data_IF_638724609436
#
_entry.id   IF_638724609436
#
_cell.length_a   1.000
_cell.length_b   1.000
_cell.length_c   1.000
_cell.angle_alpha   90.00
_cell.angle_beta   90.00
_cell.angle_gamma   90.00
#
_symmetry.space_group_name_H-M   'P 1'
#
loop_
_entity.id
_entity.type
_entity.pdbx_description
1 polymer ?
#
# COMPACT_ATOMS: atom_id res chain seq x y z
N UNK A 1 -15.93 -13.33 1.73
CA UNK A 1 -17.30 -13.73 2.82
C UNK A 1 -16.44 -13.59 3.29
N UNK A 2 -17.63 -12.66 4.44
CA UNK A 2 -16.85 -12.80 6.14
C UNK A 2 -17.81 -13.89 6.87
N UNK A 3 -16.21 -14.23 7.69
CA UNK A 3 -16.69 -15.32 8.48
C UNK A 3 -18.06 -15.61 9.09
N UNK A 4 -18.68 -16.59 9.16
CA UNK A 4 -19.98 -16.66 9.82
C UNK A 4 -20.23 -16.21 10.98
N UNK A 5 -21.13 -15.52 11.98
CA UNK A 5 -20.73 -14.82 13.13
C UNK A 5 -20.24 -13.35 13.44
N UNK A 6 -20.14 -12.88 12.47
CA UNK A 6 -19.38 -11.14 13.20
C UNK A 6 -20.55 -10.48 12.83
N UNK A 7 -20.88 -9.60 14.18
CA UNK A 7 -21.95 -8.70 14.20
C UNK A 7 -21.00 -7.44 13.44
N UNK A 8 -21.87 -6.92 12.46
CA UNK A 8 -21.37 -6.29 11.64
C UNK A 8 -20.84 -4.07 12.40
N UNK A 9 -21.24 -4.12 13.43
CA UNK A 9 -21.11 -2.96 14.40
C UNK A 9 -19.91 -3.13 15.51
N UNK A 10 -20.21 -4.93 15.96
CA UNK A 10 -18.91 -5.16 16.62
C UNK A 10 -17.25 -5.15 15.48
N UNK A 11 -17.80 -5.39 14.47
CA UNK A 11 -16.43 -5.23 13.14
C UNK A 11 -16.29 -3.91 13.17
N UNK A 12 -17.13 -2.96 13.00
CA UNK A 12 -16.72 -1.84 13.41
C UNK A 12 -15.90 -0.60 14.14
N UNK A 13 -16.24 -1.02 15.53
CA UNK A 13 -15.96 -0.62 16.41
C UNK A 13 -14.54 -1.63 16.68
N UNK A 14 -13.84 -2.54 16.55
CA UNK A 14 -13.16 -3.25 16.56
C UNK A 14 -12.21 -2.74 15.49
N UNK A 15 -12.42 -2.24 13.83
CA UNK A 15 -11.68 -1.55 13.24
C UNK A 15 -11.14 -0.08 13.29
N UNK A 16 -12.07 0.40 14.03
CA UNK A 16 -11.76 2.13 14.50
C UNK A 16 -10.72 1.93 16.00
N UNK A 17 -10.91 0.69 16.66
CA UNK A 17 -9.68 0.80 17.93
C UNK A 17 -8.45 0.41 16.97
N UNK A 18 -8.26 -0.12 16.37
CA UNK A 18 -7.21 -0.82 15.67
C UNK A 18 -6.73 0.34 14.97
N UNK A 19 -7.17 1.40 14.05
CA UNK A 19 -6.85 2.35 13.74
C UNK A 19 -6.21 3.06 14.60
N UNK A 20 -6.98 3.59 16.36
CA UNK A 20 -6.48 4.22 16.95
C UNK A 20 -5.13 3.93 17.87
N UNK A 21 -4.87 2.10 17.81
CA UNK A 21 -3.98 1.73 18.37
C UNK A 21 -2.58 1.85 17.24
N UNK A 22 -3.25 1.92 15.96
CA UNK A 22 -1.93 2.06 15.09
C UNK A 22 -1.53 3.60 15.11
N UNK A 23 -2.68 4.72 15.30
CA UNK A 23 -2.32 6.16 15.25
C UNK A 23 -1.30 6.23 16.73
N UNK A 24 -1.43 5.29 17.64
CA UNK A 24 -0.63 5.26 18.83
C UNK A 24 0.35 5.05 18.34
N UNK A 25 0.56 3.53 18.07
CA UNK A 25 2.16 2.99 17.48
C UNK A 25 3.21 4.27 16.69
N UNK A 26 2.22 4.51 15.77
CA UNK A 26 2.58 5.66 15.18
C UNK A 26 3.61 6.76 15.84
N UNK A 27 2.85 7.86 16.76
CA UNK A 27 2.65 8.63 17.21
C UNK A 27 4.08 8.18 18.35
N UNK A 28 4.12 7.01 19.20
CA UNK A 28 5.04 6.67 19.83
C UNK A 28 6.17 6.24 19.39
N UNK A 29 6.64 6.31 17.99
CA UNK A 29 7.74 5.93 17.42
C UNK A 29 8.24 7.14 17.53
N UNK A 30 7.86 8.15 16.65
CA UNK A 30 7.91 9.21 16.70
C UNK A 30 8.60 9.86 18.25
N UNK A 31 8.03 9.85 18.76
CA UNK A 31 8.54 10.34 19.79
C UNK A 31 9.34 9.87 20.68
N UNK A 32 9.65 8.54 20.71
CA UNK A 32 11.04 7.44 20.85
C UNK A 32 12.35 8.34 19.61
N UNK A 33 11.90 8.56 18.34
CA UNK A 33 13.27 9.26 17.35
C UNK A 33 13.32 10.62 18.08
N UNK A 34 12.06 11.20 18.25
CA UNK A 34 12.70 12.48 18.95
C UNK A 34 13.32 12.14 20.32
N UNK A 35 13.38 11.35 21.11
CA UNK A 35 13.83 11.25 22.47
C UNK A 35 15.59 10.55 22.54
N UNK A 36 15.39 9.61 21.43
CA UNK A 36 17.15 8.93 21.39
C UNK A 36 17.19 8.33 19.93
N UNK A 37 16.68 8.87 18.82
CA UNK A 37 17.04 8.32 17.76
C UNK A 37 16.76 7.15 17.79
N UNK A 38 15.53 6.69 18.17
CA UNK A 38 14.96 5.20 17.67
C UNK A 38 14.49 4.55 16.52
N UNK A 39 14.18 5.88 15.47
CA UNK A 39 14.40 5.19 14.26
C UNK A 39 15.04 4.97 13.36
N UNK A 40 16.41 5.16 13.71
CA UNK A 40 17.76 5.15 12.86
C UNK A 40 18.34 4.05 13.44
N UNK A 41 18.05 3.37 14.36
CA UNK A 41 18.11 1.99 15.29
C UNK A 41 17.09 1.37 15.18
N UNK A 42 16.30 0.99 14.24
CA UNK A 42 14.94 0.19 14.24
C UNK A 42 15.34 -1.04 13.85
N UNK A 43 14.87 -2.30 14.58
CA UNK A 43 15.31 -3.73 13.99
C UNK A 43 14.08 -3.70 13.49
N UNK A 44 14.68 -4.67 12.67
CA UNK A 44 13.55 -5.44 11.39
C UNK A 44 12.01 -5.70 12.31
N UNK A 45 11.71 -6.50 12.90
CA UNK A 45 10.63 -6.95 13.61
C UNK A 45 9.96 -5.53 14.00
N UNK A 46 10.40 -4.21 14.89
CA UNK A 46 9.92 -3.08 14.78
C UNK A 46 8.87 -2.43 13.40
N UNK A 47 10.17 -2.38 12.65
CA UNK A 47 9.39 -1.91 11.21
C UNK A 47 8.12 -2.87 10.71
N UNK A 48 8.25 -3.86 10.50
CA UNK A 48 7.36 -4.69 10.18
C UNK A 48 6.23 -4.70 11.07
N UNK A 49 6.75 -3.88 12.24
CA UNK A 49 5.16 -3.58 13.10
C UNK A 49 4.58 -2.47 12.86
N UNK A 50 5.40 -1.39 12.57
CA UNK A 50 5.14 0.08 12.11
C UNK A 50 4.63 0.23 10.94
N UNK A 51 4.75 -0.45 9.98
CA UNK A 51 4.31 -0.77 8.51
C UNK A 51 2.81 -1.78 8.51
N UNK A 52 2.59 -2.78 9.95
CA UNK A 52 1.48 -3.06 9.51
C UNK A 52 0.12 -1.85 10.50
N UNK A 53 0.92 -1.16 11.10
CA UNK A 53 0.53 0.29 11.65
C UNK A 53 0.22 0.86 10.80
N UNK A 54 0.82 1.70 9.20
CA UNK A 54 0.54 2.13 8.60
C UNK A 54 -0.49 1.83 7.69
N UNK A 55 -0.41 -0.02 7.03
CA UNK A 55 -1.55 -0.41 6.19
C UNK A 55 -3.14 -0.36 7.35
N UNK A 56 -3.38 0.16 8.39
CA UNK A 56 -4.13 0.04 8.97
C UNK A 56 -4.75 1.44 8.63
N UNK A 57 -3.79 2.30 9.16
CA UNK A 57 -4.17 3.64 8.68
C UNK A 57 -4.47 3.90 7.09
N UNK A 58 -3.57 3.77 5.94
CA UNK A 58 -4.12 3.27 4.37
C UNK A 58 -5.04 2.73 4.30
N UNK A 59 -5.79 1.86 4.72
CA UNK A 59 -6.57 1.29 5.06
C UNK A 59 -8.16 1.97 5.34
N UNK A 60 -8.12 2.55 6.40
CA UNK A 60 -9.11 3.47 6.65
C UNK A 60 -9.01 4.44 5.77
N UNK A 61 -8.24 4.96 5.76
CA UNK A 61 -7.91 6.39 4.62
C UNK A 61 -8.94 6.03 3.54
N UNK A 62 -8.70 4.88 2.70
CA UNK A 62 -9.49 4.26 1.42
C UNK A 62 -10.52 4.11 2.06
N UNK A 63 -11.13 4.22 3.00
CA UNK A 63 -12.61 3.31 2.98
C UNK A 63 -13.78 3.98 3.41
N UNK A 64 -15.23 3.73 3.17
CA UNK A 64 -16.53 4.33 3.70
C UNK A 64 -16.20 5.08 5.40
N UNK A 65 -15.42 4.04 6.43
CA UNK A 65 -15.21 4.58 7.82
C UNK A 65 -14.08 6.10 7.57
N UNK A 66 -13.88 6.45 6.85
CA UNK A 66 -13.49 8.24 6.49
C UNK A 66 -14.54 8.89 7.50
N UNK A 67 -15.42 8.65 7.21
CA UNK A 67 -16.28 9.35 7.49
C UNK A 67 -17.19 9.74 9.07
N UNK A 68 -16.34 8.72 9.52
CA UNK A 68 -16.61 8.20 11.28
C UNK A 68 -15.16 9.34 12.27
N UNK A 69 -14.02 9.51 11.03
CA UNK A 69 -12.68 9.91 11.76
C UNK A 69 -12.89 11.09 11.20
N UNK A 70 -11.92 12.07 11.89
CA UNK A 70 -11.14 13.35 11.53
C UNK A 70 -9.95 13.63 10.52
N UNK A 71 -10.65 13.85 9.51
CA UNK A 71 -9.88 13.34 7.92
C UNK A 71 -8.49 14.36 7.83
N UNK A 72 -8.12 15.58 8.62
CA UNK A 72 -7.33 16.44 9.17
C UNK A 72 -5.77 15.53 10.16
N UNK A 73 -6.38 14.70 10.79
CA UNK A 73 -6.03 14.04 11.61
C UNK A 73 -5.22 12.85 11.08
N UNK A 74 -6.33 11.86 10.12
CA UNK A 74 -5.34 11.02 9.65
C UNK A 74 -4.72 10.96 8.25
N UNK A 75 -4.97 12.13 7.56
CA UNK A 75 -3.90 12.40 6.84
C UNK A 75 -2.14 12.81 7.12
N UNK A 76 -2.66 13.79 8.18
CA UNK A 76 -1.46 13.64 9.25
C UNK A 76 -0.72 12.86 9.58
N UNK A 77 -1.45 11.73 10.11
CA UNK A 77 -0.75 10.53 10.32
C UNK A 77 -0.14 9.92 9.59
N UNK A 78 -0.96 9.78 8.00
CA UNK A 78 -0.58 8.81 6.93
C UNK A 78 0.70 9.85 6.45
N UNK A 79 1.06 10.97 6.36
CA UNK A 79 2.41 11.68 5.98
C UNK A 79 3.34 11.23 7.38
N UNK A 80 2.88 11.49 8.32
CA UNK A 80 3.40 11.00 9.54
C UNK A 80 4.70 9.22 9.08
N UNK A 81 3.55 8.30 8.54
CA UNK A 81 4.07 7.20 8.32
C UNK A 81 4.74 7.49 6.95
N UNK A 82 4.80 8.31 6.08
CA UNK A 82 5.71 8.56 5.13
C UNK A 82 7.18 9.02 5.58
N UNK A 83 7.58 10.23 6.82
CA UNK A 83 8.59 10.83 7.21
C UNK A 83 9.10 9.65 8.58
N UNK A 84 8.60 8.76 9.18
CA UNK A 84 8.88 7.44 9.62
C UNK A 84 10.17 6.89 8.77
N UNK A 85 9.40 6.57 7.67
CA UNK A 85 9.83 5.01 6.36
C UNK A 85 11.40 6.15 6.14
N UNK A 86 11.40 7.27 6.04
CA UNK A 86 12.70 8.50 5.58
C UNK A 86 13.47 8.25 6.49
N UNK A 87 13.24 8.29 8.13
CA UNK A 87 14.12 8.11 9.18
C UNK A 87 14.61 6.79 9.64
N UNK A 88 13.63 5.88 8.80
CA UNK A 88 14.59 4.71 9.62
C UNK A 88 15.32 4.19 8.36
N UNK A 89 15.78 4.99 7.21
CA UNK A 89 16.71 4.44 5.97
C UNK A 89 18.09 4.84 6.71
N UNK A 90 18.84 3.48 6.36
CA UNK A 90 20.53 3.61 6.63
C UNK A 90 21.28 3.54 5.25
N UNK A 91 20.50 3.76 3.88
CA UNK A 91 21.27 3.50 2.64
C UNK A 91 19.92 3.65 1.74
N UNK A 92 20.45 4.79 0.80
CA UNK A 92 19.72 4.64 -0.56
C UNK A 92 19.60 3.30 -0.94
N UNK A 93 18.44 3.28 -1.00
CA UNK A 93 17.53 1.54 -1.75
C UNK A 93 17.29 0.57 -0.70
N UNK A 94 17.08 1.04 0.31
CA UNK A 94 17.12 0.49 1.12
C UNK A 94 15.68 -0.15 1.49
N UNK A 95 15.16 -1.47 2.51
CA UNK A 95 13.56 -1.36 2.27
C UNK A 95 13.16 -0.56 2.67
N UNK A 96 13.49 0.61 3.98
CA UNK A 96 12.88 1.67 4.26
C UNK A 96 12.59 2.51 3.00
N UNK A 97 13.29 2.59 2.13
CA UNK A 97 13.04 3.83 1.54
C UNK A 97 12.00 3.22 0.74
N UNK A 98 12.01 1.51 -0.14
CA UNK A 98 11.29 1.40 -1.20
C UNK A 98 9.38 1.25 -0.45
N UNK A 99 9.62 0.85 0.86
CA UNK A 99 8.26 1.57 2.06
C UNK A 99 8.31 2.82 1.74
N UNK A 100 8.87 3.52 1.40
CA UNK A 100 8.72 5.10 1.67
C UNK A 100 8.10 5.11 0.32
N UNK A 101 8.81 5.37 -0.95
CA UNK A 101 8.01 5.63 -2.02
C UNK A 101 6.52 4.64 -2.42
N UNK A 102 6.87 3.63 -1.73
CA UNK A 102 5.44 3.00 -1.93
C UNK A 102 3.98 3.98 -1.41
N UNK A 103 4.73 3.99 0.29
CA UNK A 103 3.24 5.55 0.35
C UNK A 103 3.41 6.53 0.20
N UNK A 104 4.40 7.14 -0.39
CA UNK A 104 4.44 8.52 -0.93
C UNK A 104 3.21 8.21 -2.14
N UNK A 105 3.65 7.22 -3.28
CA UNK A 105 2.65 7.08 -4.28
C UNK A 105 1.43 6.94 -3.92
N UNK A 106 0.88 6.44 -2.80
CA UNK A 106 -0.62 6.26 -2.14
C UNK A 106 -0.93 7.33 -1.85
N UNK A 107 -0.43 8.42 -1.33
CA UNK A 107 -0.58 9.90 -0.90
C UNK A 107 -1.13 10.57 -1.98
N UNK A 108 -0.12 10.39 -3.14
CA UNK A 108 -0.73 11.24 -4.50
C UNK A 108 -1.73 10.65 -5.11
N UNK A 109 -1.66 9.31 -4.93
CA UNK A 109 -2.98 8.30 -6.06
C UNK A 109 -4.15 9.00 -4.70
N UNK A 110 -4.05 8.94 -3.67
CA UNK A 110 -5.76 9.32 -3.20
C UNK A 110 -5.71 10.87 -2.58
N UNK A 111 -4.22 12.03 -3.13
CA UNK A 111 -5.19 13.44 -3.53
C UNK A 111 -5.24 13.56 -4.64
N UNK A 112 -4.65 13.21 -5.93
CA UNK A 112 -4.68 13.22 -7.11
C UNK A 112 -6.38 12.37 -7.95
N UNK A 113 -6.94 11.56 -7.15
CA UNK A 113 -8.08 10.64 -8.57
C UNK A 113 -9.26 10.76 -7.87
N UNK A 114 -10.09 10.53 -9.10
CA UNK A 114 -11.38 9.85 -8.94
C UNK A 114 -11.74 8.55 -8.19
N UNK A 115 -10.71 7.39 -8.29
CA UNK A 115 -10.34 6.56 -7.66
C UNK A 115 -11.07 6.90 -5.85
N UNK A 116 -10.18 7.98 -5.55
CA UNK A 116 -10.31 8.25 -3.86
C UNK A 116 -11.89 8.35 -3.38
N UNK A 117 -12.58 9.05 -4.45
CA UNK A 117 -14.33 8.77 -4.51
C UNK A 117 -14.80 7.40 -4.84
N UNK A 118 -14.25 6.53 -5.36
CA UNK A 118 -14.82 5.10 -5.38
C UNK A 118 -14.14 4.56 -4.33
N UNK A 119 -13.10 4.70 -3.14
CA UNK A 119 -12.06 4.36 -2.40
C UNK A 119 -13.40 4.74 -1.18
N UNK A 120 -13.93 5.54 -1.17
CA UNK A 120 -15.08 6.40 0.27
C UNK A 120 -16.01 5.64 0.15
N UNK A 121 -16.24 4.90 -0.98
CA UNK A 121 -17.95 3.39 -0.92
C UNK A 121 -17.44 2.77 -0.11
N UNK A 122 -16.11 1.74 -0.35
CA UNK A 122 -15.48 0.64 0.64
C UNK A 122 -15.65 0.55 1.65
N UNK A 123 -16.61 -0.60 2.33
CA UNK A 123 -16.44 -0.67 3.81
C UNK A 123 -14.88 -1.67 3.93
N UNK A 124 -14.36 -1.35 4.78
CA UNK A 124 -13.20 -1.69 5.38
C UNK A 124 -13.53 -3.42 5.63
N UNK A 125 -13.16 -4.28 5.02
CA UNK A 125 -13.04 -6.04 6.00
C UNK A 125 -12.21 -6.14 6.74
N UNK A 126 -12.11 -7.48 7.14
CA UNK A 126 -11.23 -8.18 8.13
C UNK A 126 -10.45 -8.93 7.19
N UNK A 127 -9.11 -9.40 6.99
CA UNK A 127 -8.47 -9.59 6.57
C UNK A 127 -8.51 -11.00 6.20
N UNK A 128 -8.22 -11.46 5.16
CA UNK A 128 -8.40 -12.65 4.19
C UNK A 128 -7.89 -13.17 4.26
N UNK A 129 -6.59 -13.52 5.12
CA UNK A 129 -5.08 -14.03 6.14
C UNK A 129 -5.46 -14.06 6.64
N UNK A 130 -6.03 -14.48 7.62
CA UNK A 130 -6.70 -14.67 9.10
C UNK A 130 -5.07 -15.29 9.66
N UNK A 131 -4.84 -16.34 8.96
CA UNK A 131 -3.63 -17.37 9.10
C UNK A 131 -2.49 -16.99 9.15
N UNK A 132 -2.10 -15.73 8.69
CA UNK A 132 -0.68 -15.08 8.76
C UNK A 132 -0.67 -14.00 9.47
N UNK A 133 -1.61 -13.98 10.66
CA UNK A 133 -1.64 -13.13 11.92
C UNK A 133 -1.63 -12.00 11.78
N UNK A 134 -0.20 -11.09 12.32
CA UNK A 134 0.20 -9.61 11.90
C UNK A 134 0.29 -9.22 10.46
N UNK A 135 0.90 -10.42 9.93
CA UNK A 135 1.29 -9.99 8.24
C UNK A 135 -0.05 -10.09 7.52
N UNK A 136 -1.47 -10.92 7.64
CA UNK A 136 -2.24 -10.67 7.24
C UNK A 136 -2.86 -9.23 7.20
N UNK A 137 -2.99 -8.53 7.63
CA UNK A 137 -3.22 -6.82 7.66
C UNK A 137 -2.74 -6.49 6.73
N UNK A 138 -1.05 -6.69 6.79
CA UNK A 138 -0.43 -5.85 5.53
C UNK A 138 -0.14 -6.30 3.76
N UNK A 139 0.06 -8.20 4.14
CA UNK A 139 -0.82 -9.00 2.62
C UNK A 139 -2.46 -8.11 2.19
N UNK A 140 -3.50 -8.23 2.73
CA UNK A 140 -4.36 -8.07 2.76
C UNK A 140 -4.51 -6.39 1.82
N UNK A 141 -3.29 -5.15 2.59
CA UNK A 141 -3.35 -3.84 1.96
C UNK A 141 -2.72 -3.88 0.56
N UNK A 142 -1.53 -4.42 0.75
CA UNK A 142 -0.65 -4.22 -0.49
C UNK A 142 -1.49 -5.39 -1.66
N UNK A 143 -2.25 -6.08 -1.65
CA UNK A 143 -2.97 -6.93 -2.60
C UNK A 143 -3.97 -6.19 -3.09
N UNK A 144 -4.64 -4.98 -2.04
CA UNK A 144 -5.69 -4.46 -2.52
C UNK A 144 -5.26 -3.20 -3.67
N UNK A 145 -4.27 -2.67 -3.34
CA UNK A 145 -2.79 -1.92 -3.58
C UNK A 145 -2.70 -2.12 -5.28
N UNK A 146 -1.51 -3.52 -5.02
CA UNK A 146 -1.26 -4.03 -6.55
C UNK A 146 -2.64 -4.18 -7.62
N UNK A 147 -4.18 -4.33 -6.98
CA UNK A 147 -5.30 -4.57 -7.78
C UNK A 147 -5.45 -3.04 -8.35
N UNK A 148 -5.27 -2.03 -7.31
CA UNK A 148 -5.78 -0.64 -7.69
C UNK A 148 -4.73 -0.51 -8.93
N UNK A 149 -3.65 -0.66 -9.02
CA UNK A 149 -2.91 0.00 -9.82
C UNK A 149 -2.72 -0.40 -11.37
N UNK A 150 -2.92 -1.98 -11.53
CA UNK A 150 -3.46 -2.85 -12.32
C UNK A 150 -5.02 -2.19 -13.35
N UNK A 151 -5.35 -1.96 -12.36
CA UNK A 151 -6.77 -1.50 -12.67
C UNK A 151 -6.74 0.09 -13.54
N UNK A 152 -5.90 1.04 -13.06
CA UNK A 152 -5.82 2.14 -13.18
C UNK A 152 -4.87 2.26 -14.59
N UNK A 153 -3.93 1.11 -14.95
CA UNK A 153 -2.97 0.85 -15.78
C UNK A 153 -4.02 0.69 -16.80
N UNK A 154 -5.13 -0.34 -16.93
CA UNK A 154 -6.19 -0.68 -18.21
C UNK A 154 -6.74 0.07 -18.07
N UNK A 155 -6.93 1.51 -17.69
CA UNK A 155 -7.83 2.35 -18.20
C UNK A 155 -7.31 3.47 -18.90
N UNK A 156 -5.94 3.50 -18.23
CA UNK A 156 -5.25 4.29 -19.51
C UNK A 156 -4.58 3.90 -20.69
N UNK A 157 -4.35 2.65 -21.06
CA UNK A 157 -4.20 1.87 -22.02
C UNK A 157 -5.82 1.90 -22.71
N UNK A 158 -6.81 2.14 -22.55
CA UNK A 158 -8.01 1.89 -23.11
C UNK A 158 -8.25 2.95 -23.55
N UNK A 159 -7.58 4.04 -22.50
CA UNK A 159 -7.93 5.57 -23.12
C UNK A 159 -7.32 5.88 -24.15
N UNK A 160 -5.76 5.24 -24.09
CA UNK A 160 -4.73 5.40 -25.29
C UNK A 160 -5.72 4.68 -26.43
N UNK A 161 -6.33 4.16 -26.65
CA UNK A 161 -6.87 3.11 -27.44
C UNK A 161 -8.01 3.21 -27.95
N UNK A 162 -8.70 4.25 -27.90
CA UNK A 162 -9.74 4.83 -28.63
C UNK A 162 -9.82 5.16 -30.29
N UNK A 163 -10.22 4.80 -30.98
CA UNK A 163 -10.47 4.00 -32.39
C UNK A 163 -10.05 4.84 -33.59
N UNK A 164 -9.00 4.75 -34.17
CA UNK A 164 -8.73 4.92 -34.86
C UNK A 164 -9.79 4.62 -36.56
N UNK A 165 -10.57 6.13 -37.21
CA UNK A 165 -11.25 5.63 -38.17
C UNK A 165 -10.78 4.79 -39.21
N UNK A 166 -11.70 3.64 -40.36
CA UNK A 166 -10.79 3.05 -41.28
C UNK A 166 -10.27 3.82 -42.30
N UNK A 167 -8.97 3.78 -42.45
CA UNK A 167 -8.07 3.95 -43.43
C UNK A 167 -8.50 4.32 -45.09
N UNK A 168 -8.79 5.49 -45.32
CA UNK A 168 -8.77 6.35 -46.71
C UNK A 168 -7.64 6.88 -47.43
N UNK A 169 -6.69 6.33 -47.71
CA UNK A 169 -5.94 7.58 -48.69
C UNK A 169 -4.11 7.24 -47.86
N UNK A 170 -3.06 6.54 -48.62
CA UNK A 170 -2.15 6.62 -49.25
C UNK A 170 -0.96 8.27 -47.92
N UNK A 171 -0.38 7.54 -48.03
CA UNK A 171 1.29 8.87 -47.27
C UNK A 171 1.99 8.21 -46.55
N UNK A 172 2.85 7.61 -46.59
CA UNK A 172 4.24 7.59 -45.91
C UNK A 172 4.52 8.57 -45.03
N UNK A 173 4.91 8.49 -43.52
CA UNK A 173 5.52 9.51 -42.78
C UNK A 173 6.02 8.53 -41.88
N UNK A 174 7.00 8.36 -41.72
CA UNK A 174 8.11 7.40 -40.97
C UNK A 174 8.25 8.36 -39.58
N UNK A 175 6.92 7.83 -38.53
CA UNK A 175 7.11 8.62 -37.40
C UNK A 175 8.10 8.08 -36.51
N UNK A 176 9.12 9.20 -35.74
CA UNK A 176 9.85 8.63 -34.82
C UNK A 176 9.00 8.59 -33.75
N UNK A 177 9.25 6.86 -33.55
CA UNK A 177 9.32 6.66 -31.67
C UNK A 177 9.28 7.52 -30.52
N UNK A 178 9.25 8.67 -30.28
CA UNK A 178 9.49 9.21 -28.64
C UNK A 178 9.23 7.70 -28.10
N UNK A 179 10.58 7.27 -27.61
CA UNK A 179 9.87 6.44 -26.02
C UNK A 179 9.25 7.82 -25.52
N UNK A 180 8.17 7.29 -24.79
CA UNK A 180 7.39 7.47 -23.80
C UNK A 180 7.74 7.27 -22.47
N UNK A 181 9.02 7.76 -22.33
CA UNK A 181 9.66 8.13 -20.67
C UNK A 181 9.21 9.17 -19.66
N UNK A 182 7.71 8.89 -19.72
CA UNK A 182 7.23 8.98 -18.55
C UNK A 182 7.59 7.55 -17.69
N UNK A 183 8.12 8.25 -16.22
CA UNK A 183 9.06 6.95 -15.39
C UNK A 183 7.41 6.53 -14.92
N UNK A 184 7.15 5.14 -15.06
CA UNK A 184 5.61 4.46 -14.76
C UNK A 184 6.50 4.90 -12.92
N UNK A 185 5.52 5.79 -12.51
CA UNK A 185 5.36 5.78 -10.93
C UNK A 185 4.98 5.04 -10.25
N UNK A 186 4.19 3.96 -11.02
CA UNK A 186 3.43 2.97 -10.61
C UNK A 186 4.38 1.63 -10.72
N UNK A 187 4.91 1.47 -10.95
CA UNK A 187 6.11 0.38 -10.89
C UNK A 187 6.82 0.09 -10.21
N UNK A 188 6.14 -0.08 -9.19
CA UNK A 188 6.30 -1.00 -7.77
C UNK A 188 6.71 -2.27 -8.01
N UNK A 189 8.16 -2.32 -7.68
CA UNK A 189 8.76 -3.84 -7.65
C UNK A 189 8.65 -4.43 -6.57
N UNK A 190 7.27 -5.02 -6.45
CA UNK A 190 6.94 -6.09 -5.49
C UNK A 190 7.55 -7.45 -4.74
N UNK A 191 8.67 -7.50 -5.44
CA UNK A 191 9.69 -8.49 -5.07
C UNK A 191 9.79 -8.00 -3.26
N UNK A 192 10.53 -6.68 -3.31
CA UNK A 192 10.45 -6.00 -2.33
C UNK A 192 10.29 -6.82 -0.76
N UNK A 193 8.44 -7.55 -0.92
CA UNK A 193 7.74 -7.93 -0.33
C UNK A 193 8.51 -9.44 0.33
N UNK A 194 9.01 -9.60 -0.03
CA UNK A 194 10.12 -10.87 0.28
C UNK A 194 11.19 -10.91 1.63
N UNK A 195 11.16 -9.31 0.84
CA UNK A 195 12.32 -8.53 2.76
C UNK A 195 11.76 -8.80 3.89
N UNK A 196 10.65 -8.76 3.49
CA UNK A 196 9.45 -8.44 4.76
C UNK A 196 9.89 -9.72 5.60
N UNK A 197 10.50 -11.20 4.98
CA UNK A 197 10.80 -12.07 6.14
C UNK A 197 9.26 -12.83 6.73
N UNK A 198 8.09 -12.19 5.79
CA UNK A 198 7.10 -12.96 6.93
C UNK A 198 6.86 -14.53 6.80
N UNK A 199 7.54 -15.09 6.42
CA UNK A 199 7.46 -16.75 6.17
C UNK A 199 8.51 -16.91 6.83
N UNK A 200 8.24 -17.83 8.30
CA UNK A 200 9.19 -18.18 8.94
C UNK A 200 9.42 -19.71 8.06
N UNK A 201 10.61 -20.07 7.06
CA UNK A 201 10.86 -21.20 6.60
C UNK A 201 12.37 -21.58 7.05
N UNK A 202 12.24 -22.36 8.55
CA UNK A 202 13.25 -22.74 9.02
C UNK A 202 14.43 -22.69 7.85
N UNK A 203 15.67 -22.49 7.86
CA UNK A 203 17.04 -22.53 7.03
C UNK A 203 16.92 -24.22 6.52
N UNK A 204 17.02 -24.58 5.60
CA UNK A 204 17.31 -26.23 5.54
C UNK A 204 15.96 -27.40 5.16
N UNK A 205 14.43 -26.53 5.34
CA UNK A 205 13.43 -27.33 5.02
C UNK A 205 12.35 -26.82 3.83
N UNK A 206 13.07 -26.13 2.90
CA UNK A 206 12.26 -25.64 1.36
C UNK A 206 12.71 -24.66 1.01
N UNK A 207 12.44 -24.48 -0.28
CA UNK A 207 12.98 -23.57 -1.02
C UNK A 207 12.24 -22.15 -0.82
N UNK A 208 12.44 -20.59 -0.73
CA UNK A 208 12.06 -19.51 0.17
C UNK A 208 10.12 -19.77 -0.72
N UNK A 209 9.72 -19.68 -0.13
CA UNK A 209 8.30 -19.74 -1.24
C UNK A 209 7.87 -17.96 -1.78
N UNK A 210 8.40 -17.86 -3.05
CA UNK A 210 7.74 -16.49 -3.45
C UNK A 210 6.47 -16.71 -3.66
N UNK A 211 6.00 -15.81 -2.49
CA UNK A 211 4.19 -15.96 -3.02
C UNK A 211 3.96 -14.73 -3.84
N UNK A 212 4.68 -13.71 -4.37
CA UNK A 212 3.79 -12.80 -5.20
C UNK A 212 4.33 -13.22 -6.81
N UNK A 213 4.83 -14.17 -7.20
CA UNK A 213 4.87 -14.83 -8.68
C UNK A 213 3.51 -15.60 -8.80
N UNK A 214 2.85 -15.96 -7.87
CA UNK A 214 1.63 -17.20 -8.24
C UNK A 214 0.28 -15.98 -8.16
N UNK A 215 0.66 -14.57 -7.70
CA UNK A 215 -0.72 -14.01 -7.71
C UNK A 215 -1.62 -13.38 -8.60
N UNK A 216 -2.84 -13.56 -9.43
CA UNK A 216 -2.99 -13.66 -10.29
C UNK A 216 -2.73 -12.16 -10.81
N UNK A 217 -2.69 -11.62 -12.24
CA UNK A 217 -1.75 -10.51 -13.18
C UNK A 217 -3.13 -10.08 -13.32
#
# INVERSE_FOLDING_TARGET
MPAPGHNPESLKQHILRAYHTASSAIRNAQELDRKIGFLSHITHPQMRSLLTASCVIFKLLRSSYMQFLDRKSIEAIAMDTVSICERMSVMEGDLSMRLNTLLKTFLELYNSSTLATSWQNEEPTATNFPHRLGAGVTFDCFIRWKSDGAIKRGLHQQQQQTPNHPNDGAGEEADSFLPSAVPDSLAIDWSFMDDFEWTWTPPGLAPPVTLWHGMPR
#
